data_IF_862045671645
#
_entry.id   IF_862045671645
#
_cell.length_a   1.000
_cell.length_b   1.000
_cell.length_c   1.000
_cell.angle_alpha   90.00
_cell.angle_beta   90.00
_cell.angle_gamma   90.00
#
_symmetry.space_group_name_H-M   'P 1'
#
loop_
_entity.id
_entity.type
_entity.pdbx_description
1 polymer ?
#
# COMPACT_ATOMS: atom_id res chain seq x y z
N UNK A 1 -3.53 -32.11 63.53
CA UNK A 1 -3.20 -31.85 62.29
C UNK A 1 -3.99 -31.73 61.22
N UNK A 2 -4.10 -30.30 60.57
CA UNK A 2 -5.36 -30.06 59.48
C UNK A 2 -4.84 -30.84 58.15
N UNK A 3 -5.51 -31.44 57.80
CA UNK A 3 -4.84 -31.90 55.82
C UNK A 3 -5.36 -30.94 55.03
N UNK A 4 -4.34 -30.55 54.52
CA UNK A 4 -4.47 -29.82 53.48
C UNK A 4 -4.98 -30.32 52.41
N UNK A 5 -6.43 -30.05 51.84
CA UNK A 5 -6.83 -30.43 50.62
C UNK A 5 -6.33 -29.95 49.38
N UNK A 6 -5.10 -30.05 48.54
CA UNK A 6 -4.90 -29.72 47.61
C UNK A 6 -5.75 -29.44 46.07
N UNK A 7 -6.18 -28.47 46.43
CA UNK A 7 -7.37 -28.52 44.81
C UNK A 7 -6.80 -28.65 43.69
N UNK A 8 -7.05 -29.77 43.35
CA UNK A 8 -6.39 -29.89 41.54
C UNK A 8 -6.89 -28.84 40.66
N UNK A 9 -6.07 -28.69 39.67
CA UNK A 9 -6.51 -27.25 38.74
C UNK A 9 -7.38 -27.81 37.76
N UNK A 10 -8.16 -27.37 37.53
CA UNK A 10 -9.44 -28.22 36.73
C UNK A 10 -9.54 -28.10 34.96
N UNK A 11 -9.20 -28.64 34.43
CA UNK A 11 -9.09 -29.43 33.10
C UNK A 11 -9.37 -28.58 32.41
N UNK A 12 -10.07 -27.49 32.47
CA UNK A 12 -10.96 -26.48 31.36
C UNK A 12 -9.21 -24.99 31.84
N UNK A 13 -9.00 -24.48 32.78
CA UNK A 13 -8.17 -23.45 32.96
C UNK A 13 -6.82 -24.30 32.46
N UNK A 14 -6.92 -25.34 32.27
CA UNK A 14 -5.20 -25.68 31.68
C UNK A 14 -5.68 -25.77 30.07
N UNK A 15 -6.85 -25.70 29.66
CA UNK A 15 -7.23 -25.98 28.07
C UNK A 15 -7.14 -24.49 28.01
N UNK A 16 -7.36 -23.40 28.39
CA UNK A 16 -7.74 -22.07 27.89
C UNK A 16 -6.48 -21.55 28.09
N UNK A 17 -5.53 -22.06 28.92
CA UNK A 17 -4.37 -21.59 29.33
C UNK A 17 -3.30 -21.52 27.93
N UNK A 18 -3.39 -23.05 27.40
CA UNK A 18 -2.88 -23.90 26.27
C UNK A 18 -3.13 -22.61 25.15
N UNK A 19 -4.98 -22.79 25.21
CA UNK A 19 -5.12 -22.12 23.65
C UNK A 19 -4.76 -20.44 23.86
N UNK A 20 -4.70 -19.78 24.76
CA UNK A 20 -4.17 -18.50 24.89
C UNK A 20 -2.82 -18.61 24.61
N UNK A 21 -2.05 -19.68 24.79
CA UNK A 21 -0.50 -19.91 24.78
C UNK A 21 -0.27 -19.69 22.69
N UNK A 22 -1.04 -20.60 22.62
CA UNK A 22 -1.41 -20.91 21.07
C UNK A 22 -1.36 -19.89 20.30
N UNK A 23 -2.30 -18.93 20.80
CA UNK A 23 -2.79 -17.67 19.87
C UNK A 23 -1.87 -16.61 20.08
N UNK A 24 -1.35 -16.13 21.27
CA UNK A 24 -0.41 -15.74 21.27
C UNK A 24 1.10 -16.04 20.67
N UNK A 25 0.98 -17.47 20.02
CA UNK A 25 2.44 -17.67 19.57
C UNK A 25 2.03 -16.74 18.04
N UNK A 26 0.67 -17.46 17.55
CA UNK A 26 -0.02 -17.05 16.49
C UNK A 26 0.41 -15.75 15.92
N UNK A 27 -0.06 -14.83 17.00
CA UNK A 27 0.02 -13.18 16.51
C UNK A 27 1.46 -12.96 16.85
N UNK A 28 2.18 -13.24 17.86
CA UNK A 28 3.62 -12.95 17.57
C UNK A 28 4.65 -13.13 16.43
N UNK A 29 4.32 -14.74 16.25
CA UNK A 29 4.74 -15.03 14.57
C UNK A 29 4.20 -14.24 13.38
N UNK A 30 3.43 -13.91 13.35
CA UNK A 30 2.56 -12.91 12.57
C UNK A 30 2.99 -11.42 12.41
N UNK A 31 3.14 -10.71 14.04
CA UNK A 31 3.58 -9.62 13.81
C UNK A 31 5.47 -9.85 13.41
N UNK A 32 5.63 -10.45 13.66
CA UNK A 32 7.36 -10.45 13.86
C UNK A 32 7.73 -10.71 12.02
N UNK A 33 6.81 -11.51 11.29
CA UNK A 33 7.00 -11.86 10.16
C UNK A 33 6.53 -10.31 9.05
N UNK A 34 5.54 -10.02 9.35
CA UNK A 34 5.07 -8.60 8.85
C UNK A 34 6.60 -7.40 8.89
N UNK A 35 6.83 -7.31 10.11
CA UNK A 35 7.69 -6.29 10.97
C UNK A 35 9.07 -6.57 10.04
N UNK A 36 9.26 -7.75 9.55
CA UNK A 36 10.63 -7.84 8.93
C UNK A 36 10.67 -8.00 7.77
N UNK A 37 9.65 -8.06 6.93
CA UNK A 37 9.31 -8.42 5.22
C UNK A 37 9.25 -6.88 4.36
N UNK A 38 8.88 -5.83 5.67
CA UNK A 38 8.61 -4.44 4.97
C UNK A 38 10.05 -4.03 5.07
N UNK A 39 10.92 -3.13 4.23
CA UNK A 39 12.59 -2.74 4.17
C UNK A 39 12.26 -1.18 4.58
N UNK A 40 11.23 -0.67 3.56
CA UNK A 40 11.01 0.71 3.33
C UNK A 40 9.58 1.19 2.87
N UNK A 41 9.17 2.02 3.09
CA UNK A 41 8.20 2.91 2.84
C UNK A 41 8.02 4.23 2.60
N UNK A 42 7.12 4.45 1.28
CA UNK A 42 7.39 5.75 1.14
C UNK A 42 5.84 6.15 0.49
N UNK A 43 5.09 7.40 0.99
CA UNK A 43 4.04 7.84 0.13
C UNK A 43 3.99 9.00 -0.82
N UNK A 44 3.45 9.07 -1.51
CA UNK A 44 3.26 10.48 -2.50
C UNK A 44 1.82 10.66 -2.94
N UNK A 45 1.79 11.69 -2.66
CA UNK A 45 0.52 12.53 -2.77
C UNK A 45 -0.12 12.75 -4.15
N UNK A 46 -1.14 12.25 -4.59
CA UNK A 46 -1.90 11.80 -5.81
C UNK A 46 -3.31 13.20 -6.12
N UNK A 47 -3.16 13.94 -6.72
CA UNK A 47 -4.03 14.48 -6.97
C UNK A 47 -4.75 14.89 -8.47
N UNK A 48 -6.08 14.96 -8.89
CA UNK A 48 -6.94 15.10 -10.08
C UNK A 48 -8.15 15.82 -9.73
N UNK A 49 -8.30 16.85 -10.70
CA UNK A 49 -9.53 17.49 -10.59
C UNK A 49 -10.41 17.23 -12.13
N UNK A 50 -11.16 15.98 -11.89
CA UNK A 50 -12.03 15.51 -12.84
C UNK A 50 -13.57 16.33 -13.37
N UNK A 51 -13.37 17.25 -14.71
CA UNK A 51 -14.19 17.86 -15.39
C UNK A 51 -14.99 17.31 -16.78
N UNK A 52 -15.63 18.13 -16.65
CA UNK A 52 -16.68 17.84 -17.96
C UNK A 52 -15.81 18.13 -19.19
N UNK A 53 -16.10 17.64 -20.43
CA UNK A 53 -15.61 17.44 -21.88
C UNK A 53 -15.30 19.15 -22.14
N UNK A 54 -14.20 19.45 -22.82
CA UNK A 54 -13.97 20.22 -23.38
C UNK A 54 -13.58 21.57 -22.52
N UNK A 55 -12.99 21.09 -21.04
CA UNK A 55 -12.02 21.95 -20.42
C UNK A 55 -10.42 21.39 -19.86
N UNK A 56 -9.79 21.42 -20.62
CA UNK A 56 -8.39 20.81 -21.12
C UNK A 56 -7.72 22.39 -19.98
N UNK A 57 -6.70 22.05 -18.70
CA UNK A 57 -6.25 22.56 -18.07
C UNK A 57 -4.78 21.99 -17.62
N UNK A 58 -3.94 22.84 -18.38
CA UNK A 58 -2.28 22.67 -17.40
C UNK A 58 -1.94 22.72 -16.26
N UNK A 59 -1.79 21.73 -15.31
CA UNK A 59 -1.29 22.23 -14.22
C UNK A 59 -0.18 22.70 -14.12
N UNK A 60 0.41 23.76 -13.45
CA UNK A 60 1.59 24.71 -12.37
C UNK A 60 2.13 24.15 -11.28
N UNK A 61 1.19 23.11 -10.58
CA UNK A 61 1.40 22.55 -9.61
C UNK A 61 2.88 21.52 -9.19
N UNK A 62 3.69 22.04 -8.34
CA UNK A 62 5.06 20.88 -8.00
C UNK A 62 4.69 19.53 -7.77
N UNK A 63 3.50 19.26 -7.15
CA UNK A 63 2.99 17.70 -6.85
C UNK A 63 3.47 17.00 -7.68
N UNK A 64 4.93 15.82 -7.56
CA UNK A 64 4.72 14.80 -8.27
C UNK A 64 4.04 13.84 -9.23
N UNK A 65 3.19 13.71 -8.41
CA UNK A 65 1.83 13.02 -9.08
C UNK A 65 0.16 13.87 -9.35
N UNK A 66 0.57 15.05 -9.23
CA UNK A 66 -0.85 15.76 -9.93
C UNK A 66 -1.04 15.82 -11.35
N UNK A 67 -2.40 15.35 -11.64
CA UNK A 67 -2.83 14.41 -12.88
C UNK A 67 -3.19 16.20 -13.76
N UNK A 68 -3.68 17.03 -13.01
CA UNK A 68 -3.91 18.45 -13.09
C UNK A 68 -5.74 18.12 -13.60
N UNK A 69 -6.21 19.09 -14.70
CA UNK A 69 -7.78 18.77 -15.07
C UNK A 69 -7.66 17.78 -16.08
N UNK A 70 -8.75 16.58 -16.17
CA UNK A 70 -8.99 15.34 -16.80
C UNK A 70 -10.12 15.48 -17.35
N UNK A 71 -10.92 15.60 -18.29
CA UNK A 71 -12.17 15.33 -18.62
C UNK A 71 -12.33 13.92 -18.72
N UNK A 72 -13.82 13.82 -18.31
CA UNK A 72 -14.47 12.61 -18.02
C UNK A 72 -14.38 11.61 -19.11
N UNK A 73 -14.08 10.36 -19.53
CA UNK A 73 -13.57 9.66 -21.16
C UNK A 73 -12.47 9.76 -20.92
N UNK A 74 -11.14 10.72 -20.69
CA UNK A 74 -9.80 10.62 -20.98
C UNK A 74 -8.69 10.04 -20.12
N UNK A 75 -7.84 9.91 -20.82
CA UNK A 75 -6.51 9.44 -19.90
C UNK A 75 -5.55 10.66 -19.52
N UNK A 76 -5.01 10.65 -18.44
CA UNK A 76 -3.88 11.09 -17.79
C UNK A 76 -2.22 9.96 -17.47
N UNK A 77 -1.70 10.78 -17.46
CA UNK A 77 -0.04 9.95 -17.62
C UNK A 77 0.94 10.43 -16.77
N UNK A 78 1.28 9.86 -16.22
CA UNK A 78 2.76 10.61 -14.97
C UNK A 78 3.90 9.22 -15.22
N UNK A 79 5.19 9.76 -15.46
CA UNK A 79 6.25 8.61 -14.92
C UNK A 79 7.31 8.90 -13.82
N UNK A 80 7.41 7.67 -13.41
CA UNK A 80 8.70 8.05 -12.39
C UNK A 80 9.13 7.22 -12.55
N UNK A 81 10.50 6.89 -11.74
CA UNK A 81 12.13 6.54 -11.36
C UNK A 81 11.50 5.72 -9.82
N UNK A 82 12.40 4.62 -9.84
CA UNK A 82 11.93 3.70 -8.48
C UNK A 82 13.71 3.60 -8.33
N UNK A 83 14.23 3.72 -7.46
CA UNK A 83 15.71 3.26 -7.67
C UNK A 83 15.89 2.85 -5.61
N UNK A 84 16.70 2.28 -5.69
CA UNK A 84 16.94 1.74 -3.93
C UNK A 84 18.62 1.39 -3.67
N UNK A 85 19.02 1.61 -2.62
CA UNK A 85 20.31 1.74 -2.40
C UNK A 85 21.06 0.37 -1.79
N UNK A 86 19.96 -0.72 -1.61
CA UNK A 86 20.20 -1.57 -0.72
C UNK A 86 21.44 -2.49 -1.79
N UNK A 87 22.21 -3.25 -1.09
CA UNK A 87 23.14 -4.50 -1.47
C UNK A 87 22.54 -5.63 -1.94
N UNK A 88 21.64 -5.85 -2.02
CA UNK A 88 20.49 -6.66 -2.32
C UNK A 88 19.05 -6.59 -3.05
N UNK A 89 18.81 -7.69 -3.82
CA UNK A 89 17.57 -7.54 -4.72
C UNK A 89 16.37 -7.04 -3.38
N UNK A 90 15.54 -5.97 -3.97
CA UNK A 90 14.01 -5.59 -3.24
C UNK A 90 12.78 -5.97 -4.20
N UNK A 91 11.49 -6.96 -3.45
CA UNK A 91 10.70 -6.60 -3.86
C UNK A 91 9.89 -5.07 -4.03
N UNK A 92 9.89 -4.97 -5.11
CA UNK A 92 9.13 -3.56 -4.89
C UNK A 92 7.23 -3.66 -5.08
N UNK A 93 6.77 -3.37 -4.48
CA UNK A 93 5.05 -3.24 -4.34
C UNK A 93 3.90 -2.07 -4.73
N UNK A 94 3.52 -1.70 -5.56
CA UNK A 94 2.54 0.02 -5.84
C UNK A 94 1.49 -0.35 -5.81
N UNK A 95 0.82 0.60 -4.46
CA UNK A 95 -0.75 0.97 -4.45
C UNK A 95 -1.44 2.23 -4.46
N UNK A 96 -2.37 2.15 -5.03
CA UNK A 96 -3.22 3.45 -4.54
C UNK A 96 -4.13 3.53 -3.47
N UNK A 97 -4.43 4.53 -2.65
CA UNK A 97 -5.18 4.77 -1.93
C UNK A 97 -6.00 5.75 -2.65
N UNK A 98 -7.41 6.26 -1.43
CA UNK A 98 -7.87 7.31 -1.26
C UNK A 98 -9.03 7.22 -2.47
N UNK A 99 -10.21 8.41 -2.78
CA UNK A 99 -10.87 8.84 -3.52
C UNK A 99 -10.63 8.74 -5.20
N UNK A 100 -9.31 8.67 -5.66
CA UNK A 100 -8.92 8.91 -6.49
C UNK A 100 -8.94 7.09 -6.95
N UNK A 101 -8.49 6.10 -6.37
CA UNK A 101 -7.99 5.23 -6.57
C UNK A 101 -8.56 4.08 -7.78
N UNK A 102 -9.88 3.90 -7.96
CA UNK A 102 -10.71 3.51 -8.77
C UNK A 102 -10.47 3.95 -10.49
N UNK A 103 -9.58 5.37 -10.47
CA UNK A 103 -9.04 5.35 -11.61
C UNK A 103 -7.64 5.16 -11.93
N UNK A 104 -6.80 4.98 -10.89
CA UNK A 104 -5.43 4.39 -10.93
C UNK A 104 -4.90 3.04 -11.67
N UNK A 105 -4.14 2.79 -12.82
CA UNK A 105 -4.00 1.82 -13.31
C UNK A 105 -2.36 1.69 -13.18
N UNK A 106 -1.82 0.90 -12.65
CA UNK A 106 -0.32 0.91 -12.39
C UNK A 106 0.39 -0.71 -12.90
N UNK A 107 0.65 -0.51 -14.75
CA UNK A 107 0.54 -1.60 -15.46
C UNK A 107 1.81 -2.46 -14.45
N UNK A 108 3.25 -2.09 -13.81
CA UNK A 108 4.03 -2.74 -13.26
C UNK A 108 3.60 -2.01 -11.79
N UNK A 109 3.16 -2.92 -11.33
CA UNK A 109 2.67 -2.66 -9.58
C UNK A 109 3.72 -4.08 -8.50
N UNK A 110 4.22 -4.26 -9.21
CA UNK A 110 4.78 -6.01 -8.14
C UNK A 110 5.97 -5.99 -9.48
N UNK A 111 7.25 -5.75 -8.45
CA UNK A 111 8.41 -6.30 -9.11
C UNK A 111 9.47 -6.44 -8.51
N UNK A 112 10.75 -7.23 -8.90
CA UNK A 112 11.85 -7.01 -8.38
C UNK A 112 12.77 -6.24 -8.96
N UNK A 113 13.38 -5.38 -7.60
CA UNK A 113 14.37 -4.33 -8.29
C UNK A 113 15.66 -4.72 -7.63
N UNK A 114 16.69 -4.83 -8.83
CA UNK A 114 18.04 -5.14 -8.47
C UNK A 114 18.76 -4.31 -7.84
N UNK A 115 20.30 -4.59 -6.99
CA UNK A 115 21.12 -3.72 -6.60
C UNK A 115 21.37 -2.22 -8.16
N UNK A 116 21.29 -0.76 -7.45
CA UNK A 116 22.11 -0.18 -8.60
C UNK A 116 21.34 0.54 -9.44
N UNK A 117 19.94 -0.41 -9.85
CA UNK A 117 19.15 -0.48 -10.77
C UNK A 117 17.85 0.56 -10.88
N UNK A 118 17.81 1.65 -11.42
CA UNK A 118 16.69 2.51 -11.32
C UNK A 118 15.97 1.88 -12.85
N UNK A 119 14.13 1.57 -12.30
CA UNK A 119 13.10 1.68 -13.10
C UNK A 119 12.53 2.47 -13.34
N UNK A 120 11.92 3.09 -14.82
CA UNK A 120 10.95 3.77 -14.84
C UNK A 120 9.25 2.78 -14.88
N UNK A 121 8.64 3.49 -14.08
CA UNK A 121 7.57 3.29 -13.79
C UNK A 121 6.49 3.91 -14.59
N UNK A 122 5.31 3.52 -15.12
CA UNK A 122 3.83 4.28 -15.58
C UNK A 122 3.02 4.48 -14.72
N UNK A 123 2.31 5.30 -14.21
CA UNK A 123 0.96 5.22 -13.57
C UNK A 123 0.05 6.34 -14.51
N UNK A 124 -1.07 5.67 -14.55
CA UNK A 124 -2.15 5.90 -15.30
C UNK A 124 -3.69 6.07 -14.64
N UNK A 125 -4.06 7.76 -14.73
CA UNK A 125 -5.61 7.80 -14.31
C UNK A 125 -6.23 7.54 -15.45
N UNK A 126 -7.30 6.58 -15.84
CA UNK A 126 -8.30 6.69 -16.40
C UNK A 126 -10.14 6.94 -16.03
N UNK A 127 -9.85 7.94 -16.25
CA UNK A 127 -11.52 8.88 -15.88
C UNK A 127 -12.56 7.84 -16.90
N UNK A 128 -13.63 7.32 -15.99
CA UNK A 128 -14.54 6.84 -17.09
C UNK A 128 -15.48 7.93 -17.34
N UNK A 129 -16.37 7.72 -18.09
CA UNK A 129 -17.46 8.96 -19.19
C UNK A 129 -18.86 9.21 -17.71
N UNK A 130 -18.74 8.17 -17.12
CA UNK A 130 -19.89 8.40 -16.02
C UNK A 130 -19.19 8.77 -14.77
N UNK A 131 -17.94 9.71 -14.37
CA UNK A 131 -17.62 9.80 -13.59
C UNK A 131 -17.73 11.29 -12.89
N UNK A 132 -18.32 11.66 -11.73
CA UNK A 132 -18.62 12.74 -11.40
C UNK A 132 -17.57 13.51 -11.39
N UNK A 133 -18.06 14.74 -11.84
CA UNK A 133 -16.50 15.97 -11.93
C UNK A 133 -16.64 16.38 -10.44
N UNK A 134 -15.21 16.61 -10.17
CA UNK A 134 -14.68 17.15 -8.70
C UNK A 134 -13.09 16.72 -8.47
N UNK A 135 -12.57 17.64 -7.57
CA UNK A 135 -11.38 16.51 -7.14
C UNK A 135 -11.19 15.55 -6.34
N UNK A 136 -10.69 14.88 -6.44
CA UNK A 136 -10.43 13.46 -6.27
C UNK A 136 -8.84 13.39 -5.54
N UNK A 137 -8.28 12.86 -4.78
CA UNK A 137 -7.10 12.49 -3.65
C UNK A 137 -7.03 11.06 -3.57
N UNK A 138 -5.94 11.03 -3.37
CA UNK A 138 -5.12 10.11 -2.67
C UNK A 138 -3.41 9.95 -2.25
N UNK A 139 -3.13 8.64 -2.01
CA UNK A 139 -1.53 8.03 -2.07
C UNK A 139 -1.19 7.27 -2.67
N UNK A 140 -0.20 7.81 -3.38
CA UNK A 140 0.63 6.19 -4.42
C UNK A 140 1.40 5.84 -3.07
N UNK A 141 1.24 4.27 -2.55
CA UNK A 141 2.11 3.80 -2.21
C UNK A 141 3.00 2.76 -2.22
N UNK A 142 4.14 3.01 -1.83
CA UNK A 142 5.08 1.80 -2.38
C UNK A 142 6.13 1.54 -1.20
N UNK A 143 5.71 0.20 -1.27
CA UNK A 143 6.33 -0.72 -0.32
C UNK A 143 7.37 -1.45 -1.17
N UNK A 144 9.16 -1.94 -0.09
CA UNK A 144 10.46 -2.00 -0.52
C UNK A 144 10.16 -3.31 0.51
N UNK A 145 10.24 -4.05 -0.23
CA UNK A 145 10.10 -5.62 0.70
C UNK A 145 11.33 -5.92 0.61
N UNK A 146 11.34 -7.29 1.17
CA UNK A 146 12.54 -8.75 1.29
C UNK A 146 11.88 -9.16 -0.10
N UNK A 147 12.69 -10.17 -0.52
CA UNK A 147 12.14 -11.26 -1.92
C UNK A 147 11.32 -12.28 -0.72
#
# INVERSE_FOLDING_TARGET
MKKSEKKGISAYKVAIVIISAVLISVSSTSLIYSSWKIVNYREFDMKIEVVEEGRIGFNLDPGIFNFGKVPTGATSKRGAEVHQDYSYPVLVRIEASGSIKKMVFIPENYFILEPNITKEIEILVFVPQDQKTGNYSGKLKVYFERP
#
